data_IF_231109785479
#
_entry.id   IF_231109785479
#
_cell.length_a   1.000
_cell.length_b   1.000
_cell.length_c   1.000
_cell.angle_alpha   90.00
_cell.angle_beta   90.00
_cell.angle_gamma   90.00
#
_symmetry.space_group_name_H-M   'P 1'
#
loop_
_entity.id
_entity.type
_entity.pdbx_description
1 polymer ?
#
# COMPACT_ATOMS: atom_id res chain seq x y z
N UNK A 1 -28.95 -13.52 -12.87
CA UNK A 1 -27.56 -13.02 -12.34
C UNK A 1 -28.35 -11.93 -12.76
N UNK A 2 -28.40 -10.70 -11.95
CA UNK A 2 -28.53 -9.01 -12.34
C UNK A 2 -27.63 -8.12 -11.85
N UNK A 3 -27.46 -7.08 -11.98
CA UNK A 3 -26.07 -6.16 -11.57
C UNK A 3 -26.50 -5.84 -9.83
N UNK A 4 -27.68 -5.56 -9.68
CA UNK A 4 -28.18 -4.96 -8.35
C UNK A 4 -28.26 -6.13 -7.29
N UNK A 5 -28.06 -7.43 -8.01
CA UNK A 5 -28.26 -8.54 -6.56
C UNK A 5 -26.89 -8.49 -6.63
N UNK A 6 -26.14 -8.87 -7.42
CA UNK A 6 -24.56 -9.08 -7.56
C UNK A 6 -24.19 -7.67 -6.24
N UNK A 7 -24.56 -6.19 -6.54
CA UNK A 7 -24.27 -5.38 -5.73
C UNK A 7 -24.71 -5.66 -4.26
N UNK A 8 -25.70 -5.70 -3.99
CA UNK A 8 -26.21 -6.34 -2.34
C UNK A 8 -25.05 -7.24 -2.26
N UNK A 9 -25.13 -8.29 -2.67
CA UNK A 9 -24.26 -9.42 -2.62
C UNK A 9 -22.42 -9.23 -2.16
N UNK A 10 -21.98 -8.15 -3.13
CA UNK A 10 -20.44 -7.33 -2.71
C UNK A 10 -21.03 -6.83 -1.25
N UNK A 11 -21.72 -5.53 -0.95
CA UNK A 11 -21.95 -4.73 0.12
C UNK A 11 -21.91 -5.76 1.14
N UNK A 12 -22.63 -7.01 1.17
CA UNK A 12 -23.19 -8.09 2.50
C UNK A 12 -21.56 -8.23 2.41
N UNK A 13 -20.67 -8.62 1.69
CA UNK A 13 -19.37 -9.46 1.65
C UNK A 13 -18.95 -8.47 2.08
N UNK A 14 -18.47 -7.03 2.25
CA UNK A 14 -17.91 -5.82 2.38
C UNK A 14 -18.21 -5.79 3.84
N UNK A 15 -19.26 -5.40 4.48
CA UNK A 15 -19.25 -5.05 5.42
C UNK A 15 -19.89 -5.91 6.38
N UNK A 16 -19.59 -7.62 6.52
CA UNK A 16 -20.25 -8.71 6.99
C UNK A 16 -21.56 -8.36 7.57
N UNK A 17 -22.48 -7.83 7.06
CA UNK A 17 -23.65 -7.40 7.94
C UNK A 17 -24.74 -7.06 6.51
N UNK A 18 -25.54 -7.60 6.55
CA UNK A 18 -26.92 -7.29 6.07
C UNK A 18 -27.61 -5.89 6.28
N UNK A 19 -27.63 -5.93 7.32
CA UNK A 19 -28.49 -4.33 8.13
C UNK A 19 -27.62 -3.39 7.41
N UNK A 20 -26.10 -3.50 7.63
CA UNK A 20 -25.29 -2.80 6.92
C UNK A 20 -25.26 -1.89 5.78
N UNK A 21 -25.39 -3.29 4.79
CA UNK A 21 -25.35 -3.21 3.42
C UNK A 21 -26.46 -2.48 3.08
N UNK A 22 -27.80 -3.14 3.64
CA UNK A 22 -29.07 -2.23 3.40
C UNK A 22 -29.09 -0.52 3.18
N UNK A 23 -28.32 -0.09 4.60
CA UNK A 23 -28.46 1.06 4.62
C UNK A 23 -27.75 1.80 3.98
N UNK A 24 -26.48 1.26 3.51
CA UNK A 24 -25.17 1.66 2.37
C UNK A 24 -26.52 2.12 0.91
N UNK A 25 -26.84 0.71 0.97
CA UNK A 25 -27.36 0.77 -0.89
C UNK A 25 -29.23 1.49 -0.63
N UNK A 26 -29.22 2.20 0.42
CA UNK A 26 -30.58 2.72 0.56
C UNK A 26 -32.01 1.50 0.25
N UNK A 27 -31.58 0.52 0.71
CA UNK A 27 -32.27 -0.66 0.72
C UNK A 27 -32.86 -1.16 2.06
N UNK A 28 -34.35 -1.86 2.00
CA UNK A 28 -34.55 -2.32 3.84
C UNK A 28 -33.64 -4.06 3.66
N UNK A 29 -33.41 -4.05 4.51
CA UNK A 29 -32.58 -5.66 5.36
C UNK A 29 -33.62 -6.74 4.55
N UNK A 30 -34.51 -6.73 4.76
CA UNK A 30 -35.67 -7.80 3.86
C UNK A 30 -35.27 -7.98 2.38
N UNK A 31 -34.98 -6.62 1.64
CA UNK A 31 -35.01 -6.30 0.44
C UNK A 31 -33.43 -7.10 0.13
N UNK A 32 -32.64 -7.00 0.63
CA UNK A 32 -30.99 -7.52 0.50
C UNK A 32 -30.79 -8.89 0.65
N UNK A 33 -31.58 -9.41 2.20
CA UNK A 33 -31.91 -10.76 2.36
C UNK A 33 -32.39 -11.39 1.17
N UNK A 34 -33.10 -10.55 0.22
CA UNK A 34 -34.46 -11.11 -0.99
C UNK A 34 -33.35 -11.26 -2.04
N UNK A 35 -32.71 -10.01 -2.22
CA UNK A 35 -31.72 -10.58 -3.32
C UNK A 35 -30.54 -11.63 -2.98
N UNK A 36 -29.79 -11.60 -2.01
CA UNK A 36 -28.84 -12.96 -1.67
C UNK A 36 -29.95 -14.23 -2.02
N UNK A 37 -30.66 -14.30 -1.33
CA UNK A 37 -31.41 -15.53 -1.62
C UNK A 37 -31.87 -16.10 -2.91
N UNK A 38 -31.65 -15.16 -3.62
CA UNK A 38 -32.48 -15.47 -5.10
C UNK A 38 -31.33 -15.39 -5.69
N UNK A 39 -30.00 -14.73 -5.80
CA UNK A 39 -28.70 -14.89 -6.07
C UNK A 39 -28.43 -16.42 -5.54
N UNK A 40 -28.45 -17.00 -4.70
CA UNK A 40 -28.03 -18.39 -4.25
C UNK A 40 -28.77 -19.05 -4.93
N UNK A 41 -30.30 -18.98 -5.09
CA UNK A 41 -31.19 -19.97 -5.73
C UNK A 41 -30.80 -19.80 -7.06
N UNK A 42 -30.21 -19.14 -7.79
CA UNK A 42 -30.32 -18.94 -9.37
C UNK A 42 -28.55 -19.80 -9.20
N UNK A 43 -27.48 -19.63 -8.40
CA UNK A 43 -26.34 -20.26 -8.58
C UNK A 43 -26.17 -21.89 -8.30
N UNK A 44 -27.43 -21.96 -7.58
CA UNK A 44 -27.41 -23.23 -6.87
C UNK A 44 -26.89 -23.76 -5.42
N UNK A 45 -26.02 -22.64 -5.18
CA UNK A 45 -24.95 -22.55 -4.28
C UNK A 45 -24.98 -21.41 -2.93
N UNK A 46 -24.70 -21.70 -1.51
CA UNK A 46 -25.11 -20.76 -0.44
C UNK A 46 -23.60 -19.85 -0.65
N UNK A 47 -23.61 -18.54 -0.56
CA UNK A 47 -22.33 -17.54 -0.91
C UNK A 47 -21.88 -17.28 0.63
N UNK A 48 -23.16 -17.29 1.61
CA UNK A 48 -22.98 -17.13 2.93
C UNK A 48 -22.93 -18.13 4.30
N UNK A 49 -22.16 -18.37 5.00
CA UNK A 49 -22.36 -19.06 5.89
C UNK A 49 -23.14 -18.18 7.35
N UNK A 50 -24.21 -18.71 7.72
CA UNK A 50 -24.84 -17.52 9.15
C UNK A 50 -24.53 -18.49 10.28
N UNK A 51 -23.45 -17.94 11.19
CA UNK A 51 -22.75 -19.04 12.09
C UNK A 51 -23.13 -17.80 13.18
N UNK A 52 -24.46 -17.95 13.44
CA UNK A 52 -24.82 -17.32 14.86
C UNK A 52 -24.90 -15.83 14.50
N UNK A 53 -24.50 -15.24 15.16
CA UNK A 53 -24.23 -13.43 14.91
C UNK A 53 -23.60 -13.16 13.82
N UNK A 54 -22.64 -13.78 13.12
CA UNK A 54 -21.31 -13.56 12.10
C UNK A 54 -21.79 -14.21 10.61
N UNK A 55 -21.61 -13.46 9.62
CA UNK A 55 -22.26 -13.76 8.75
C UNK A 55 -20.43 -13.62 7.73
N UNK A 56 -20.12 -15.04 7.29
CA UNK A 56 -18.84 -15.26 6.53
C UNK A 56 -19.22 -15.48 4.70
N UNK A 57 -18.53 -15.85 4.14
CA UNK A 57 -18.31 -15.75 2.73
C UNK A 57 -18.28 -17.28 2.69
N UNK A 58 -18.76 -19.02 1.84
CA UNK A 58 -18.42 -19.44 1.96
C UNK A 58 -17.49 -19.29 0.95
N UNK A 59 -16.88 -20.67 0.31
CA UNK A 59 -15.85 -20.54 -0.65
C UNK A 59 -16.31 -20.08 -2.29
N UNK A 60 -18.16 -20.64 -1.94
CA UNK A 60 -18.35 -19.99 -3.71
C UNK A 60 -18.70 -18.60 -3.25
N UNK A 61 -19.16 -17.73 -2.38
CA UNK A 61 -19.19 -16.42 -2.15
C UNK A 61 -17.67 -15.93 -2.30
N UNK A 62 -16.20 -16.50 -1.89
CA UNK A 62 -15.35 -15.82 -2.25
C UNK A 62 -14.87 -15.57 -3.99
N UNK A 63 -15.05 -16.94 -4.80
CA UNK A 63 -14.93 -16.89 -5.63
C UNK A 63 -16.11 -15.88 -6.31
N UNK A 64 -17.49 -15.67 -6.17
CA UNK A 64 -18.35 -14.90 -6.92
C UNK A 64 -17.82 -13.37 -6.60
N UNK A 65 -17.24 -12.99 -5.31
CA UNK A 65 -16.46 -11.54 -5.52
C UNK A 65 -15.84 -11.13 -5.78
N UNK A 66 -14.65 -12.24 -6.05
CA UNK A 66 -13.28 -11.79 -7.39
C UNK A 66 -14.19 -11.56 -8.28
N UNK A 67 -14.72 -12.18 -9.05
CA UNK A 67 -15.30 -12.19 -10.35
C UNK A 67 -16.16 -10.80 -10.68
N UNK A 68 -17.14 -10.91 -9.59
CA UNK A 68 -18.15 -9.63 -9.53
C UNK A 68 -17.35 -7.94 -9.34
N UNK A 69 -16.20 -8.22 -8.48
CA UNK A 69 -15.20 -6.76 -9.21
C UNK A 69 -14.41 -6.88 -10.58
N UNK A 70 -14.38 -7.79 -10.99
CA UNK A 70 -13.67 -7.58 -12.48
C UNK A 70 -15.07 -6.99 -13.60
N UNK A 71 -16.30 -7.42 -13.20
CA UNK A 71 -17.63 -7.16 -13.68
C UNK A 71 -17.79 -5.59 -13.62
N UNK A 72 -17.54 -5.17 -12.46
CA UNK A 72 -17.85 -3.87 -12.28
C UNK A 72 -16.71 -2.95 -12.84
N UNK A 73 -15.42 -3.73 -12.51
CA UNK A 73 -14.60 -2.65 -13.71
C UNK A 73 -14.63 -2.60 -14.90
N UNK A 74 -15.26 -3.50 -15.32
CA UNK A 74 -15.62 -3.85 -17.07
C UNK A 74 -16.64 -2.69 -17.24
N UNK A 75 -17.72 -2.91 -16.50
CA UNK A 75 -19.01 -1.60 -16.81
C UNK A 75 -18.08 0.00 -15.94
N UNK A 76 -17.06 -0.36 -15.54
CA UNK A 76 -16.24 1.36 -15.56
C UNK A 76 -15.77 1.86 -16.58
N UNK A 77 -14.68 0.68 -16.70
CA UNK A 77 -14.11 0.57 -18.16
C UNK A 77 -15.34 1.07 -19.45
N UNK A 78 -16.62 0.83 -19.77
CA UNK A 78 -16.89 0.79 -20.75
C UNK A 78 -17.68 2.19 -20.63
N UNK A 79 -17.98 2.40 -19.36
CA UNK A 79 -18.35 4.08 -19.33
C UNK A 79 -17.45 5.23 -19.59
N UNK A 80 -16.17 4.83 -18.48
CA UNK A 80 -15.01 5.49 -19.07
C UNK A 80 -14.37 5.93 -20.42
N UNK A 81 -14.99 4.52 -21.06
CA UNK A 81 -14.19 4.69 -22.92
C UNK A 81 -15.28 5.41 -23.79
N UNK A 82 -16.05 5.59 -23.67
CA UNK A 82 -17.29 6.19 -23.52
C UNK A 82 -16.96 7.97 -23.37
N UNK A 83 -16.89 8.13 -22.42
CA UNK A 83 -16.44 9.11 -22.07
C UNK A 83 -15.53 10.35 -22.21
N UNK A 84 -13.84 9.25 -22.65
CA UNK A 84 -12.80 9.42 -23.72
C UNK A 84 -13.30 9.67 -25.06
N UNK A 85 -14.44 9.33 -25.89
CA UNK A 85 -14.49 9.99 -26.89
C UNK A 85 -15.94 11.17 -27.31
N UNK A 86 -15.90 11.68 -25.79
CA UNK A 86 -16.23 12.98 -25.30
C UNK A 86 -14.90 14.15 -25.10
N UNK A 87 -13.38 13.71 -24.99
CA UNK A 87 -12.45 14.39 -24.57
C UNK A 87 -12.66 14.03 -23.01
N UNK A 88 -13.27 13.92 -21.95
CA UNK A 88 -12.93 13.20 -20.70
C UNK A 88 -12.65 12.15 -20.25
N UNK A 89 -11.59 12.50 -19.18
CA UNK A 89 -11.23 11.29 -18.39
C UNK A 89 -11.49 11.55 -17.02
N UNK A 90 -13.06 10.42 -17.04
CA UNK A 90 -13.68 10.55 -15.32
C UNK A 90 -13.76 9.05 -14.82
N UNK A 91 -14.01 9.64 -13.66
CA UNK A 91 -14.35 7.91 -12.57
C UNK A 91 -13.40 8.19 -11.50
N UNK A 92 -13.53 7.11 -10.79
CA UNK A 92 -12.45 6.75 -9.39
C UNK A 92 -11.13 6.33 -10.00
N UNK A 93 -10.06 6.71 -9.03
CA UNK A 93 -8.85 5.81 -8.77
C UNK A 93 -8.68 5.76 -7.15
N UNK A 94 -8.65 4.06 -7.13
CA UNK A 94 -8.24 3.62 -5.54
C UNK A 94 -7.05 2.95 -6.22
N UNK A 95 -5.45 3.77 -5.11
CA UNK A 95 -4.84 3.56 -5.17
C UNK A 95 -3.98 3.34 -4.06
N UNK A 96 -2.90 2.30 -3.79
CA UNK A 96 -2.78 1.65 -2.58
C UNK A 96 -1.01 2.59 -2.64
N UNK A 97 -0.33 2.99 -1.26
CA UNK A 97 0.97 3.31 -1.26
C UNK A 97 1.44 2.85 0.00
N UNK A 98 2.65 2.07 -0.25
CA UNK A 98 3.12 1.81 0.73
C UNK A 98 3.77 3.29 1.88
N UNK A 99 4.27 3.41 2.90
CA UNK A 99 3.67 4.13 4.07
C UNK A 99 5.11 5.65 3.32
N UNK A 100 5.97 5.40 2.69
CA UNK A 100 7.09 6.38 2.09
C UNK A 100 6.81 6.85 1.03
N UNK A 101 6.09 6.12 -0.20
CA UNK A 101 5.34 6.45 -1.07
C UNK A 101 4.06 8.01 -0.98
N UNK A 102 3.42 7.20 -0.02
CA UNK A 102 2.05 7.88 0.20
C UNK A 102 2.30 9.31 1.00
N UNK A 103 3.04 9.80 1.55
CA UNK A 103 3.69 10.61 2.57
C UNK A 103 4.52 11.43 1.79
N UNK A 104 5.52 11.21 0.71
CA UNK A 104 6.36 11.66 0.48
C UNK A 104 6.70 11.97 -1.00
N UNK A 105 6.05 11.18 -2.41
CA UNK A 105 5.98 10.58 -3.05
C UNK A 105 4.47 10.92 -3.98
N UNK A 106 3.50 9.89 -3.81
CA UNK A 106 2.74 10.14 -4.46
C UNK A 106 1.44 11.71 -4.16
N UNK A 107 1.89 12.14 -3.16
CA UNK A 107 0.95 13.30 -3.19
C UNK A 107 1.36 14.52 -4.10
N UNK A 108 2.69 14.68 -4.58
CA UNK A 108 3.22 15.18 -5.80
C UNK A 108 2.90 14.83 -6.86
N UNK A 109 3.10 13.34 -7.11
CA UNK A 109 2.24 12.40 -8.16
C UNK A 109 0.71 12.53 -8.33
N UNK A 110 0.21 12.91 -7.67
CA UNK A 110 -1.66 13.16 -7.41
C UNK A 110 -1.85 14.50 -7.81
N UNK A 111 -1.34 15.26 -7.25
CA UNK A 111 -1.67 16.80 -7.42
C UNK A 111 -1.70 17.24 -9.22
N UNK A 112 -0.14 16.58 -9.39
CA UNK A 112 -0.10 16.64 -11.20
C UNK A 112 -1.03 16.25 -11.47
N UNK A 113 -1.15 15.05 -11.45
CA UNK A 113 -2.47 13.93 -12.21
C UNK A 113 -4.05 14.67 -12.14
N UNK A 114 -4.30 15.16 -10.38
CA UNK A 114 -6.00 15.79 -10.67
C UNK A 114 -5.67 16.66 -11.33
N UNK A 115 -4.77 17.85 -11.50
CA UNK A 115 -4.54 19.21 -12.39
C UNK A 115 -4.99 18.88 -13.97
N UNK A 116 -4.15 17.82 -14.41
CA UNK A 116 -4.84 17.31 -15.55
C UNK A 116 -6.21 16.75 -15.96
N UNK A 117 -6.79 15.96 -14.95
CA UNK A 117 -7.85 15.29 -14.67
C UNK A 117 -8.54 15.56 -14.22
N UNK A 118 -9.38 16.80 -14.04
CA UNK A 118 -10.09 17.63 -12.67
C UNK A 118 -11.17 16.83 -12.30
N UNK A 119 -11.86 15.82 -13.32
CA UNK A 119 -12.99 14.74 -13.37
C UNK A 119 -12.75 13.50 -12.68
N UNK A 120 -11.64 13.33 -12.36
CA UNK A 120 -11.41 12.28 -11.33
C UNK A 120 -11.49 12.15 -9.75
N UNK A 121 -11.94 11.26 -9.18
CA UNK A 121 -11.84 11.42 -7.68
C UNK A 121 -10.52 10.15 -7.45
N UNK A 122 -10.10 10.33 -6.22
CA UNK A 122 -8.44 9.92 -6.18
C UNK A 122 -8.77 9.37 -4.55
N UNK A 123 -8.95 7.86 -4.37
CA UNK A 123 -8.46 7.50 -2.89
C UNK A 123 -7.27 6.89 -3.11
N UNK A 124 -6.52 7.33 -1.97
CA UNK A 124 -5.30 6.77 -1.82
C UNK A 124 -5.53 5.72 -0.06
N UNK A 125 -5.41 4.74 -0.46
CA UNK A 125 -5.12 3.70 0.75
C UNK A 125 -3.57 3.57 1.55
N UNK A 126 -3.37 3.39 2.51
CA UNK A 126 -1.90 3.77 3.31
C UNK A 126 -1.74 2.53 4.08
N UNK A 127 -0.57 1.30 3.47
CA UNK A 127 -0.21 0.52 4.26
C UNK A 127 1.26 0.14 4.68
N UNK A 128 1.55 -0.85 4.33
CA UNK A 128 3.10 -1.49 4.55
C UNK A 128 3.35 -2.07 2.81
N UNK A 129 3.86 -2.31 2.59
CA UNK A 129 4.49 -3.07 1.27
C UNK A 129 3.81 -4.12 0.88
N UNK A 130 3.55 -5.41 2.02
CA UNK A 130 2.97 -6.72 2.55
C UNK A 130 1.60 -6.70 1.84
N UNK A 131 0.79 -5.14 2.76
CA UNK A 131 -0.70 -5.12 3.04
C UNK A 131 -0.83 -4.64 1.68
N UNK A 132 -0.31 -3.85 0.85
CA UNK A 132 -0.86 -3.26 -0.71
C UNK A 132 -0.27 -4.22 -1.47
N UNK A 133 0.24 -4.96 -1.29
CA UNK A 133 0.52 -6.24 -2.44
C UNK A 133 -0.66 -7.47 -2.28
N UNK A 134 -1.06 -7.20 -0.95
CA UNK A 134 -2.27 -8.31 -0.63
C UNK A 134 -3.29 -7.75 -0.96
N UNK A 135 -3.63 -6.27 -0.76
CA UNK A 135 -4.75 -5.88 -1.83
C UNK A 135 -4.97 -5.36 -3.28
N UNK A 136 -4.13 -5.83 -3.62
CA UNK A 136 -3.71 -5.59 -5.37
C UNK A 136 -4.14 -7.32 -5.68
N UNK A 137 -3.31 -8.41 -4.99
CA UNK A 137 -3.64 -9.56 -4.97
C UNK A 137 -5.26 -9.98 -5.00
N UNK A 138 -5.50 -9.54 -4.17
CA UNK A 138 -7.08 -9.54 -3.45
C UNK A 138 -8.28 -9.34 -4.79
N UNK A 139 -7.44 -7.69 -5.23
CA UNK A 139 -8.59 -7.09 -6.32
C UNK A 139 -9.38 -6.19 -5.79
N UNK A 140 -8.85 -5.67 -4.47
CA UNK A 140 -9.33 -4.66 -3.40
C UNK A 140 -8.57 -3.30 -3.72
N UNK A 141 -7.36 -3.69 -4.50
CA UNK A 141 -6.64 -1.86 -5.15
C UNK A 141 -6.37 -3.15 -6.46
N UNK A 142 -6.79 -1.80 -7.60
CA UNK A 142 -6.34 -1.87 -8.95
C UNK A 142 -4.37 -1.76 -9.29
N UNK A 143 -3.91 -1.35 -8.40
CA UNK A 143 -2.58 -0.89 -8.30
C UNK A 143 -2.19 -0.19 -6.99
N UNK A 144 -0.94 -0.27 -7.00
CA UNK A 144 -0.35 0.44 -5.91
C UNK A 144 1.07 0.71 -5.91
N UNK A 145 1.79 1.82 -5.17
CA UNK A 145 2.85 2.12 -4.84
C UNK A 145 4.11 2.07 -4.00
N UNK A 146 4.68 0.54 -4.17
CA UNK A 146 5.11 0.11 -2.72
C UNK A 146 7.07 0.38 -3.07
N UNK A 147 7.76 0.18 -1.62
CA UNK A 147 8.96 0.20 -1.31
C UNK A 147 9.78 -1.07 -1.57
N UNK A 148 9.05 -2.22 -2.21
CA UNK A 148 10.21 -3.26 -2.89
C UNK A 148 9.45 -4.27 -3.64
N UNK A 149 9.94 -4.71 -4.53
CA UNK A 149 10.02 -5.60 -5.33
C UNK A 149 9.59 -6.82 -4.66
N UNK A 150 8.31 -7.72 -4.89
CA UNK A 150 8.58 -9.09 -4.03
C UNK A 150 8.53 -10.15 -4.90
N UNK A 151 8.98 -11.35 -5.02
CA UNK A 151 9.01 -12.38 -5.70
C UNK A 151 7.43 -13.38 -5.59
N UNK A 152 6.49 -12.46 -6.06
CA UNK A 152 5.06 -13.26 -5.94
C UNK A 152 4.21 -13.07 -7.80
N UNK A 153 3.83 -14.29 -7.86
CA UNK A 153 3.49 -14.99 -9.63
C UNK A 153 2.48 -13.48 -9.61
N UNK A 154 2.13 -13.45 -11.14
CA UNK A 154 1.56 -13.03 -11.40
C UNK A 154 1.04 -11.21 -11.26
N UNK A 155 2.19 -10.66 -10.62
CA UNK A 155 2.39 -9.58 -10.61
C UNK A 155 3.55 -8.71 -11.60
N UNK A 156 3.13 -7.73 -11.91
CA UNK A 156 4.05 -6.46 -12.62
C UNK A 156 4.84 -5.52 -11.62
N UNK A 157 6.05 -5.36 -12.15
CA UNK A 157 6.74 -4.55 -10.63
C UNK A 157 7.47 -3.16 -11.67
N UNK A 158 7.22 -2.26 -11.41
CA UNK A 158 7.44 -1.15 -12.61
C UNK A 158 8.29 -0.05 -11.71
N UNK A 159 9.35 0.26 -11.81
CA UNK A 159 10.33 0.61 -11.02
C UNK A 159 10.43 2.50 -11.23
N UNK A 160 10.12 3.00 -10.69
CA UNK A 160 9.51 4.71 -10.60
C UNK A 160 10.79 5.54 -10.08
N UNK A 161 11.45 5.34 -9.35
CA UNK A 161 11.82 5.93 -8.26
C UNK A 161 13.19 5.12 -7.40
N UNK A 162 14.40 5.72 -7.45
CA UNK A 162 15.59 5.22 -6.23
C UNK A 162 15.63 5.52 -5.33
N UNK A 163 15.22 5.45 -4.00
CA UNK A 163 15.27 5.88 -2.85
C UNK A 163 16.39 5.55 -2.02
N UNK A 164 17.14 6.65 -1.63
CA UNK A 164 18.23 6.27 -0.41
C UNK A 164 17.98 5.99 0.83
N UNK A 165 18.56 5.30 1.71
CA UNK A 165 18.28 4.92 2.96
C UNK A 165 19.40 5.48 3.58
N UNK A 166 18.65 5.85 5.18
CA UNK A 166 19.92 6.76 5.89
C UNK A 166 19.63 6.07 7.11
N UNK A 167 21.03 5.43 7.83
CA UNK A 167 20.87 5.28 9.70
C UNK A 167 20.67 6.73 10.22
N UNK A 168 19.24 6.97 11.14
CA UNK A 168 19.56 8.10 11.28
C UNK A 168 19.31 7.88 13.13
N UNK A 169 19.78 8.73 13.90
CA UNK A 169 20.36 8.92 15.09
C UNK A 169 19.85 9.96 15.73
N UNK A 170 19.53 10.26 17.23
CA UNK A 170 19.14 11.57 17.88
C UNK A 170 20.39 12.32 18.18
N UNK A 171 21.09 13.36 18.00
CA UNK A 171 22.46 14.01 18.23
C UNK A 171 22.93 13.88 19.91
N UNK A 172 21.90 13.57 20.66
CA UNK A 172 22.49 12.98 22.10
C UNK A 172 23.45 11.54 22.11
N UNK A 173 22.50 11.19 21.26
CA UNK A 173 23.24 9.36 21.06
C UNK A 173 24.59 9.33 20.38
N UNK A 174 24.90 10.10 19.20
CA UNK A 174 26.15 10.27 18.69
C UNK A 174 27.17 11.04 19.37
N UNK A 175 26.70 12.14 20.29
CA UNK A 175 27.54 13.05 20.53
C UNK A 175 28.67 11.92 22.05
N UNK A 176 27.56 10.69 22.31
CA UNK A 176 28.51 9.80 23.54
C UNK A 176 29.86 9.11 22.33
N UNK A 177 30.22 9.09 21.16
CA UNK A 177 30.91 8.23 20.39
C UNK A 177 31.80 9.34 19.33
N UNK A 178 33.07 9.12 19.70
CA UNK A 178 33.36 10.10 18.38
C UNK A 178 33.94 9.70 16.79
N UNK A 179 32.58 8.67 16.63
CA UNK A 179 32.23 8.21 15.29
C UNK A 179 31.44 6.94 15.75
N UNK A 180 30.64 6.81 14.41
CA UNK A 180 29.87 5.08 14.18
C UNK A 180 29.95 4.84 13.08
N UNK A 181 31.25 4.49 12.54
CA UNK A 181 31.93 3.54 11.81
C UNK A 181 32.04 2.04 11.49
N UNK A 182 32.16 1.30 12.43
CA UNK A 182 31.58 -0.07 12.84
C UNK A 182 30.26 -0.71 12.72
N UNK A 183 30.22 -1.55 12.53
CA UNK A 183 28.78 -2.72 12.25
C UNK A 183 29.00 -2.85 13.32
N UNK A 184 29.57 -3.72 14.11
CA UNK A 184 29.69 -3.59 16.00
C UNK A 184 28.95 -2.70 16.51
N UNK A 185 29.64 -1.77 16.77
CA UNK A 185 29.01 -1.00 17.49
C UNK A 185 27.78 -0.27 17.05
N UNK A 186 27.42 -0.60 15.90
CA UNK A 186 26.34 0.14 15.52
C UNK A 186 25.11 -0.94 15.77
N UNK A 187 25.49 -2.24 16.12
CA UNK A 187 24.74 -2.97 16.47
C UNK A 187 24.43 -3.41 17.60
N UNK A 188 25.36 -2.70 18.66
CA UNK A 188 25.44 -2.46 19.87
C UNK A 188 24.12 -1.33 20.51
N UNK A 189 23.98 -0.30 19.65
CA UNK A 189 23.07 0.83 19.85
C UNK A 189 21.71 0.35 20.11
N UNK A 190 20.72 1.03 21.02
CA UNK A 190 19.59 1.08 20.91
C UNK A 190 18.79 0.82 19.13
N UNK A 191 17.58 0.07 18.93
CA UNK A 191 17.61 0.23 17.56
C UNK A 191 15.76 0.49 17.62
N UNK A 192 15.57 1.44 17.16
CA UNK A 192 13.88 1.42 16.32
C UNK A 192 13.71 0.69 14.79
N UNK A 193 12.98 -0.19 15.21
CA UNK A 193 12.46 -1.57 14.01
C UNK A 193 11.44 -1.15 13.18
N UNK A 194 11.43 -1.67 12.13
CA UNK A 194 10.03 -1.94 11.38
C UNK A 194 9.90 -3.11 11.62
N UNK A 195 8.11 -3.58 11.39
CA UNK A 195 7.45 -4.37 11.13
C UNK A 195 7.73 -5.48 9.71
N UNK A 196 7.66 -6.41 9.92
CA UNK A 196 7.90 -7.34 8.55
C UNK A 196 7.52 -7.40 6.76
N UNK A 197 6.45 -6.28 7.41
CA UNK A 197 6.28 -6.06 6.17
C UNK A 197 6.65 -5.07 5.41
N UNK A 198 8.06 -4.50 6.04
CA UNK A 198 8.17 -3.34 5.78
C UNK A 198 9.47 -3.16 4.46
N UNK A 199 9.32 -2.47 3.38
CA UNK A 199 10.35 -2.74 2.42
C UNK A 199 11.79 -1.89 2.72
N UNK A 200 11.58 -0.86 3.81
CA UNK A 200 12.59 0.13 4.69
C UNK A 200 13.68 -1.23 5.26
N UNK A 201 12.44 -1.96 5.93
CA UNK A 201 13.27 -3.36 6.62
C UNK A 201 13.95 -4.64 6.29
N UNK A 202 13.16 -4.57 4.69
CA UNK A 202 14.00 -5.97 3.90
C UNK A 202 14.77 -5.10 3.46
N UNK A 203 15.01 -3.53 2.69
CA UNK A 203 16.30 -3.25 2.15
C UNK A 203 17.27 -3.52 3.69
N UNK A 204 17.09 -2.64 4.69
CA UNK A 204 18.10 -3.48 5.78
C UNK A 204 18.84 -4.36 5.78
N UNK A 205 17.60 -5.53 5.92
CA UNK A 205 18.04 -6.64 6.19
C UNK A 205 18.92 -7.69 4.80
N UNK A 206 18.96 -6.88 4.15
CA UNK A 206 19.19 -6.99 2.64
C UNK A 206 21.05 -6.94 2.64
N UNK A 207 21.31 -5.61 3.11
CA UNK A 207 22.35 -5.12 3.38
C UNK A 207 23.25 -5.39 4.14
N UNK A 208 22.48 -5.96 5.73
CA UNK A 208 23.07 -6.83 6.63
C UNK A 208 23.94 -8.08 6.41
N UNK A 209 22.96 -8.68 5.60
CA UNK A 209 23.17 -10.02 4.67
C UNK A 209 24.38 -10.14 4.13
N UNK A 210 24.69 -8.62 3.41
CA UNK A 210 25.89 -9.05 2.44
C UNK A 210 27.48 -8.43 3.45
N UNK A 211 27.11 -8.31 4.74
CA UNK A 211 27.95 -7.91 5.63
C UNK A 211 28.05 -9.28 6.89
N UNK A 212 27.52 -10.31 6.35
CA UNK A 212 27.64 -11.55 7.09
C UNK A 212 27.00 -11.38 8.40
N UNK A 213 25.82 -10.49 8.71
CA UNK A 213 25.15 -10.18 9.98
C UNK A 213 23.68 -10.04 9.72
N UNK A 214 23.08 -9.69 10.94
CA UNK A 214 21.49 -9.84 10.08
C UNK A 214 20.72 -9.44 11.28
N UNK A 215 19.50 -8.50 11.12
CA UNK A 215 18.25 -7.87 12.65
C UNK A 215 18.19 -8.67 13.85
N UNK A 216 18.84 -9.93 14.00
CA UNK A 216 18.90 -10.36 15.33
C UNK A 216 19.99 -10.20 16.25
N UNK A 217 21.26 -9.78 15.22
CA UNK A 217 22.42 -9.30 16.12
C UNK A 217 22.33 -8.15 16.63
N UNK A 218 20.94 -7.35 15.54
CA UNK A 218 20.91 -5.57 16.29
C UNK A 218 19.97 -5.68 17.52
N UNK A 219 21.11 -4.84 18.72
CA UNK A 219 19.93 -4.87 19.56
C UNK A 219 18.69 -3.75 19.99
N UNK A 220 17.51 -4.60 19.21
CA UNK A 220 15.80 -4.00 19.21
C UNK A 220 15.24 -3.53 19.88
N UNK A 221 15.03 -2.51 20.27
CA UNK A 221 14.41 -1.74 21.62
C UNK A 221 12.81 -1.95 21.86
N UNK A 222 12.57 -1.27 20.16
CA UNK A 222 11.11 -0.77 19.81
C UNK A 222 10.72 -1.40 18.30
N UNK A 223 9.58 -1.76 18.10
CA UNK A 223 9.26 -2.27 17.05
C UNK A 223 7.67 -1.56 16.70
N UNK A 224 8.06 -0.90 15.77
CA UNK A 224 6.57 -0.05 15.05
C UNK A 224 6.14 -0.62 13.85
N UNK A 225 4.66 0.12 13.01
CA UNK A 225 4.34 0.02 12.00
C UNK A 225 4.27 0.78 11.24
N UNK A 226 5.11 2.19 10.98
CA UNK A 226 5.30 2.92 10.58
C UNK A 226 6.55 4.10 10.27
N UNK A 227 6.88 4.67 9.21
CA UNK A 227 7.81 5.46 9.13
C UNK A 227 7.99 6.78 9.90
N UNK A 228 6.91 7.12 10.50
CA UNK A 228 6.60 8.00 10.72
C UNK A 228 6.76 7.73 12.49
N UNK A 229 6.14 6.85 12.82
CA UNK A 229 6.39 6.30 14.19
C UNK A 229 8.07 6.04 14.69
N UNK A 230 8.63 5.54 13.48
CA UNK A 230 10.25 5.24 13.32
C UNK A 230 10.78 6.88 13.90
N UNK A 231 10.37 7.55 12.83
CA UNK A 231 10.85 9.29 12.71
C UNK A 231 10.63 9.72 14.53
N UNK A 232 9.39 9.28 14.97
CA UNK A 232 9.48 10.04 16.52
C UNK A 232 10.21 9.65 17.46
N UNK A 233 10.10 8.23 17.16
CA UNK A 233 10.93 7.65 17.98
C UNK A 233 12.31 7.55 18.42
N UNK A 234 12.97 7.59 17.24
CA UNK A 234 14.48 8.18 17.24
C UNK A 234 14.57 9.53 17.17
N UNK A 235 13.83 10.51 16.92
CA UNK A 235 13.33 11.48 17.89
C UNK A 235 13.53 11.82 19.05
N UNK A 236 13.07 11.26 19.61
CA UNK A 236 12.87 10.90 21.35
C UNK A 236 13.75 10.80 21.98
N UNK A 237 15.05 10.01 21.53
CA UNK A 237 15.96 9.71 21.95
C UNK A 237 15.62 8.06 22.10
N UNK A 238 14.48 6.93 21.23
CA UNK A 238 14.63 5.71 22.14
C UNK A 238 15.94 4.93 21.14
N UNK A 239 16.51 5.73 20.11
CA UNK A 239 17.76 4.91 19.25
C UNK A 239 18.02 5.30 18.13
N UNK A 240 18.88 4.20 17.35
CA UNK A 240 18.83 4.34 15.61
C UNK A 240 18.10 3.69 15.37
N UNK A 241 17.55 4.11 13.98
CA UNK A 241 16.62 3.22 12.72
C UNK A 241 17.19 4.11 11.76
N UNK A 242 17.10 2.69 10.39
CA UNK A 242 16.86 3.40 9.01
C UNK A 242 15.47 3.65 8.53
N UNK A 243 16.01 4.75 7.75
CA UNK A 243 14.29 5.26 7.09
C UNK A 243 14.72 5.53 6.00
N UNK A 244 14.05 6.34 4.73
CA UNK A 244 14.13 6.76 3.69
C UNK A 244 14.84 8.52 4.01
N UNK A 245 15.60 8.87 3.09
CA UNK A 245 15.94 10.65 3.13
C UNK A 245 15.20 11.40 2.67
N UNK A 246 14.01 11.16 2.44
CA UNK A 246 12.81 11.92 1.69
C UNK A 246 12.17 11.78 3.08
N UNK A 247 12.16 10.56 4.52
CA UNK A 247 11.74 11.11 5.52
C UNK A 247 12.20 12.04 6.54
N UNK A 248 13.31 11.65 6.47
CA UNK A 248 14.53 12.03 6.92
C UNK A 248 15.31 13.61 6.76
N UNK A 249 15.54 13.88 6.02
CA UNK A 249 16.34 14.68 5.34
C UNK A 249 16.02 16.31 5.84
N UNK A 250 14.17 16.74 6.22
CA UNK A 250 14.34 17.91 6.67
C UNK A 250 14.59 18.35 8.21
N UNK A 251 14.81 16.47 9.23
CA UNK A 251 14.70 16.67 9.57
C UNK A 251 16.25 16.63 10.64
N UNK A 252 17.19 16.15 9.59
CA UNK A 252 18.59 16.15 9.41
C UNK A 252 19.02 18.16 9.44
N UNK A 253 18.35 18.37 8.43
CA UNK A 253 18.73 19.91 8.07
C UNK A 253 18.45 20.41 8.83
N UNK A 254 17.41 20.58 10.36
CA UNK A 254 17.50 21.11 10.96
C UNK A 254 18.26 20.71 12.38
N UNK A 255 19.11 19.81 12.57
CA UNK A 255 19.71 19.16 13.45
C UNK A 255 18.65 18.61 14.11
N UNK A 256 17.71 18.27 14.49
CA UNK A 256 17.37 17.02 14.91
C UNK A 256 17.24 15.44 14.98
N UNK A 257 17.88 15.25 13.96
CA UNK A 257 18.47 13.95 13.57
C UNK A 257 19.90 14.23 12.82
N UNK A 258 20.55 13.07 13.49
CA UNK A 258 21.95 13.01 12.56
C UNK A 258 22.10 11.56 12.13
N UNK A 259 22.24 12.13 10.55
CA UNK A 259 22.76 11.00 9.70
C UNK A 259 23.91 10.05 9.76
N UNK A 260 24.02 8.87 10.50
CA UNK A 260 24.94 8.23 10.86
C UNK A 260 25.90 7.62 9.55
N UNK A 261 26.84 8.02 9.04
CA UNK A 261 28.07 7.96 7.65
C UNK A 261 29.02 6.91 7.47
N UNK A 262 29.53 6.90 7.02
CA UNK A 262 30.90 5.84 6.77
C UNK A 262 30.22 4.05 6.59
N UNK A 263 29.49 3.72 7.28
CA UNK A 263 29.22 2.48 7.12
C UNK A 263 29.07 1.81 6.28
N UNK A 264 29.64 0.20 5.90
CA UNK A 264 29.86 -0.15 4.66
C UNK A 264 28.47 -0.92 4.37
N UNK A 265 27.31 -0.19 4.65
CA UNK A 265 26.13 -0.54 4.40
C UNK A 265 25.63 0.13 2.35
N UNK A 266 25.28 -0.65 1.87
CA UNK A 266 24.42 -0.39 0.99
C UNK A 266 23.25 -0.46 1.45
N UNK A 267 22.24 0.97 0.96
CA UNK A 267 21.25 1.30 1.72
C UNK A 267 20.35 1.59 0.77
N UNK A 268 20.61 0.95 -0.86
CA UNK A 268 19.25 1.51 -1.28
C UNK A 268 18.43 0.75 -2.24
N UNK A 269 17.14 1.54 -2.36
CA UNK A 269 16.30 0.34 -3.01
C UNK A 269 15.22 1.85 -4.08
N UNK A 270 14.33 0.93 -4.54
CA UNK A 270 13.93 1.27 -5.74
C UNK A 270 12.19 1.24 -5.38
N UNK A 271 11.46 2.61 -5.21
CA UNK A 271 9.78 2.47 -5.13
C UNK A 271 9.33 1.55 -6.76
N UNK A 272 8.41 0.69 -6.64
CA UNK A 272 7.68 0.22 -7.51
C UNK A 272 6.10 0.44 -7.57
N UNK A 273 5.77 1.20 -8.94
CA UNK A 273 4.27 0.78 -9.01
C UNK A 273 3.79 -0.79 -9.83
N UNK A 274 3.13 -1.29 -8.70
CA UNK A 274 2.73 -2.90 -9.08
C UNK A 274 1.21 -3.18 -9.14
N UNK A 275 1.06 -4.06 -10.20
CA UNK A 275 -0.58 -4.36 -10.84
C UNK A 275 -0.50 -5.53 -11.01
N UNK A 276 -1.34 -5.89 -11.13
CA UNK A 276 -1.66 -7.31 -11.45
C UNK A 276 -1.46 -7.71 -13.25
N UNK A 277 -0.81 -8.57 -13.35
CA UNK A 277 -0.68 -9.20 -14.76
C UNK A 277 -1.39 -9.25 -15.92
N UNK A 278 -1.36 -8.90 -16.88
CA UNK A 278 -2.55 -9.18 -18.13
C UNK A 278 -3.62 -8.14 -17.61
N UNK A 279 -4.10 -7.36 -16.75
CA UNK A 279 -5.17 -6.40 -16.44
C UNK A 279 -5.49 -5.53 -17.30
N UNK A 280 -6.19 -5.66 -17.42
CA UNK A 280 -7.16 -4.44 -18.43
C UNK A 280 -7.43 -3.28 -17.61
N UNK A 281 -7.08 -2.32 -17.85
CA UNK A 281 -7.55 -0.79 -16.79
C UNK A 281 -8.36 -0.05 -17.48
N UNK A 282 -9.48 0.55 -17.14
CA UNK A 282 -10.27 1.79 -17.12
C UNK A 282 -9.04 2.91 -17.56
N UNK A 283 -9.62 3.77 -18.03
CA UNK A 283 -8.89 5.35 -18.79
C UNK A 283 -8.11 6.03 -17.63
N UNK A 284 -8.82 5.90 -16.17
CA UNK A 284 -8.50 6.92 -14.94
C UNK A 284 -7.18 5.70 -14.66
N UNK A 285 -7.21 4.94 -14.51
CA UNK A 285 -5.87 4.01 -14.41
C UNK A 285 -5.04 3.82 -14.99
N UNK A 286 -5.49 3.18 -16.20
CA UNK A 286 -4.58 3.54 -17.74
C UNK A 286 -3.23 4.94 -17.59
N UNK A 287 -4.13 6.24 -17.65
CA UNK A 287 -3.50 7.41 -17.98
C UNK A 287 -2.83 7.83 -16.43
N UNK A 288 -3.35 7.06 -15.15
CA UNK A 288 -2.19 7.52 -14.16
C UNK A 288 -0.74 6.58 -14.47
N UNK A 289 -1.23 5.39 -14.73
CA UNK A 289 0.23 5.05 -14.96
C UNK A 289 1.24 5.33 -16.26
N UNK A 290 0.73 5.94 -17.15
CA UNK A 290 1.24 6.60 -18.17
C UNK A 290 1.69 7.33 -17.32
N UNK A 291 1.20 8.48 -16.73
CA UNK A 291 1.39 9.83 -16.17
C UNK A 291 2.86 9.61 -14.75
N UNK A 292 2.65 7.89 -14.41
CA UNK A 292 3.59 7.71 -13.55
C UNK A 292 5.03 7.49 -14.13
N UNK A 293 4.96 6.88 -15.36
CA UNK A 293 6.04 6.10 -15.98
C UNK A 293 6.69 6.96 -16.99
N UNK A 294 6.28 8.51 -17.28
CA UNK A 294 6.61 9.51 -17.98
C UNK A 294 7.08 10.53 -16.83
N UNK A 295 6.79 10.50 -15.86
CA UNK A 295 6.97 11.66 -14.74
C UNK A 295 8.88 11.22 -14.20
N UNK A 296 9.72 12.17 -14.81
CA UNK A 296 10.73 12.59 -14.65
C UNK A 296 10.80 13.12 -13.37
N UNK A 297 10.95 12.06 -11.94
CA UNK A 297 10.95 12.29 -10.50
C UNK A 297 12.69 12.96 -10.39
N UNK A 298 12.72 14.64 -10.21
CA UNK A 298 13.83 15.13 -10.16
C UNK A 298 13.77 15.38 -8.57
N UNK A 299 14.99 14.44 -7.76
CA UNK A 299 14.81 14.39 -6.32
C UNK A 299 16.02 15.23 -5.77
#
# INVERSE_FOLDING_TARGET
>A
MDLRRLEAFCKVYELKSFSKAGKELFLSQPTISAHISTLEEELGVQLFDRLGRSIMATQAGEVLYRNAKDIYGLIDKAQSEINILRDKVVGDLEIGGSTIPSHYLLPEILYNYCKKYPDVSVHLSVGDTNEIIQKIRSGELILGVVGAKLDIPNLEFFPILRDELVIVAPPVLVSNYDGIDDIQLLAELPWVMREGGSGTRKALETGLSELGTSVRDLNVTVWVESTQAVVQCVRAGLGVSVTSKLAAQSLIDSGELVHIKGLPLNLERSFYLAHLEGREFFPAVRYFIDHVKRSSFKI
#
